data_IF_568268021885
#
_entry.id   IF_568268021885
#
_cell.length_a   1.000
_cell.length_b   1.000
_cell.length_c   1.000
_cell.angle_alpha   90.00
_cell.angle_beta   90.00
_cell.angle_gamma   90.00
#
_symmetry.space_group_name_H-M   'P 1'
#
loop_
_entity.id
_entity.type
_entity.pdbx_description
1 polymer ?
#
# COMPACT_ATOMS: atom_id res chain seq x y z
N UNK A 1 -28.15 -45.46 -26.44
CA UNK A 1 -26.74 -44.74 -25.85
C UNK A 1 -27.15 -43.16 -26.07
N UNK A 2 -27.51 -42.21 -24.68
CA UNK A 2 -27.54 -41.01 -24.70
C UNK A 2 -26.09 -40.32 -24.42
N UNK A 3 -25.73 -39.43 -25.52
CA UNK A 3 -24.83 -38.33 -25.58
C UNK A 3 -24.87 -37.04 -24.61
N UNK A 4 -23.93 -37.25 -23.65
CA UNK A 4 -24.42 -36.68 -22.74
C UNK A 4 -23.12 -35.40 -23.59
N UNK A 5 -23.50 -33.96 -23.58
CA UNK A 5 -23.14 -32.83 -24.62
C UNK A 5 -22.75 -32.30 -22.63
N UNK A 6 -21.10 -32.26 -22.30
CA UNK A 6 -20.59 -31.62 -21.81
C UNK A 6 -20.64 -30.59 -21.77
N UNK A 7 -21.53 -29.28 -20.80
CA UNK A 7 -21.42 -28.41 -21.31
C UNK A 7 -19.79 -27.75 -20.24
N UNK A 8 -19.12 -26.88 -20.83
CA UNK A 8 -17.64 -26.64 -20.65
C UNK A 8 -18.35 -25.24 -19.46
N UNK A 9 -18.19 -24.45 -18.62
CA UNK A 9 -18.14 -23.86 -17.84
C UNK A 9 -17.31 -22.56 -18.62
N UNK A 10 -18.23 -21.67 -19.68
CA UNK A 10 -17.27 -20.39 -20.09
C UNK A 10 -17.16 -19.46 -18.48
N UNK A 11 -15.73 -19.59 -18.34
CA UNK A 11 -14.93 -18.60 -17.19
C UNK A 11 -14.85 -17.36 -18.11
N UNK A 12 -16.38 -16.16 -17.67
CA UNK A 12 -16.20 -15.13 -17.66
C UNK A 12 -15.40 -14.32 -16.74
N UNK A 13 -14.10 -13.68 -17.74
CA UNK A 13 -12.71 -12.98 -16.12
C UNK A 13 -13.74 -12.37 -15.91
N UNK A 14 -13.20 -12.34 -13.82
CA UNK A 14 -13.90 -11.25 -13.70
C UNK A 14 -13.75 -9.90 -14.52
N UNK A 15 -14.69 -8.99 -13.89
CA UNK A 15 -14.25 -7.57 -14.17
C UNK A 15 -13.19 -6.73 -13.89
N UNK A 16 -12.37 -6.25 -14.28
CA UNK A 16 -11.15 -5.57 -13.42
C UNK A 16 -11.62 -4.03 -13.11
N UNK A 17 -10.97 -4.10 -11.60
CA UNK A 17 -11.22 -2.80 -11.07
C UNK A 17 -11.06 -1.91 -11.95
N UNK A 18 -12.01 -1.26 -12.40
CA UNK A 18 -12.21 -0.04 -13.16
C UNK A 18 -11.59 1.22 -12.25
N UNK A 19 -11.75 1.13 -11.03
CA UNK A 19 -10.13 2.39 -10.55
C UNK A 19 -9.21 1.74 -10.44
N UNK A 20 -8.51 2.92 -10.41
CA UNK A 20 -7.00 2.62 -10.73
C UNK A 20 -6.69 2.76 -9.20
N UNK A 21 -6.71 1.32 -8.41
CA UNK A 21 -5.94 1.24 -7.27
C UNK A 21 -4.81 2.65 -7.05
N UNK A 22 -4.83 3.49 -5.74
CA UNK A 22 -3.35 3.93 -5.42
C UNK A 22 -2.63 2.99 -5.12
N UNK A 23 -1.36 3.67 -5.54
CA UNK A 23 -0.09 2.55 -5.34
C UNK A 23 0.31 2.45 -4.07
N UNK A 24 -0.12 2.96 -2.69
CA UNK A 24 -0.31 2.99 -1.51
C UNK A 24 -1.67 2.52 -0.74
N UNK A 25 -1.44 2.09 0.39
CA UNK A 25 -2.82 1.84 1.18
C UNK A 25 -3.70 3.11 1.26
N UNK A 26 -5.15 3.10 0.88
CA UNK A 26 -5.47 4.44 1.12
C UNK A 26 -6.06 4.53 2.65
N UNK A 27 -6.15 3.07 3.53
CA UNK A 27 -6.25 3.55 4.74
C UNK A 27 -5.79 4.52 5.83
N UNK A 28 -4.12 5.04 5.13
CA UNK A 28 -2.99 5.10 5.68
C UNK A 28 -3.62 6.77 5.60
N UNK A 29 -4.32 7.20 5.15
CA UNK A 29 -4.75 8.56 4.73
C UNK A 29 -5.93 8.83 5.77
N UNK A 30 -6.38 7.68 6.42
CA UNK A 30 -7.82 7.94 7.56
C UNK A 30 -6.85 7.59 8.64
N UNK A 31 -5.84 6.80 9.02
CA UNK A 31 -5.13 6.34 9.51
C UNK A 31 -4.35 8.17 10.47
N UNK A 32 -4.14 9.02 9.35
CA UNK A 32 -3.35 10.41 9.21
C UNK A 32 -4.12 11.22 10.05
N UNK A 33 -5.62 11.23 9.09
CA UNK A 33 -6.59 12.15 9.25
C UNK A 33 -7.53 11.78 11.14
N UNK A 34 -7.24 10.78 11.61
CA UNK A 34 -7.87 10.37 12.66
C UNK A 34 -6.53 10.76 14.02
N UNK A 35 -5.51 11.32 13.25
CA UNK A 35 -4.04 11.33 14.26
C UNK A 35 -3.85 10.29 14.64
N UNK A 36 -3.64 9.61 14.29
CA UNK A 36 -2.91 7.78 14.77
C UNK A 36 -2.11 7.72 15.02
N UNK A 37 -1.65 7.40 15.76
CA UNK A 37 -0.05 6.98 16.19
C UNK A 37 0.94 6.23 15.04
N UNK A 38 -0.08 5.12 14.27
CA UNK A 38 0.16 3.96 13.45
C UNK A 38 0.33 4.75 11.71
N UNK A 39 -0.19 5.99 11.76
CA UNK A 39 0.23 6.05 10.09
C UNK A 39 1.65 6.33 9.72
N UNK A 40 2.25 7.58 10.36
CA UNK A 40 3.49 7.26 10.07
C UNK A 40 4.67 6.30 10.03
N UNK A 41 4.91 5.52 11.20
CA UNK A 41 5.28 4.12 11.16
C UNK A 41 5.01 3.22 10.42
N UNK A 42 3.77 3.09 9.68
CA UNK A 42 3.19 1.91 8.64
C UNK A 42 3.90 2.63 7.14
N UNK A 43 3.72 3.90 7.07
CA UNK A 43 4.79 4.38 5.80
C UNK A 43 6.34 4.21 5.95
N UNK A 44 7.14 4.73 7.46
CA UNK A 44 8.24 3.98 7.35
C UNK A 44 8.59 2.80 7.26
N UNK A 45 7.35 1.94 7.37
CA UNK A 45 8.06 0.30 7.49
C UNK A 45 7.56 0.41 6.03
N UNK A 46 6.70 1.03 5.23
CA UNK A 46 6.46 0.55 3.77
C UNK A 46 8.39 0.62 3.29
N UNK A 47 8.76 1.74 3.39
CA UNK A 47 9.67 2.51 2.84
C UNK A 47 10.80 1.55 3.08
N UNK A 48 10.96 1.01 4.36
CA UNK A 48 12.06 -0.05 4.56
C UNK A 48 12.39 -1.19 4.04
N UNK A 49 10.83 -1.58 3.51
CA UNK A 49 10.49 -3.35 2.90
C UNK A 49 10.68 -3.25 1.25
N UNK A 50 10.80 -1.38 0.58
CA UNK A 50 11.12 -1.38 -0.69
C UNK A 50 12.34 -2.48 -1.40
N UNK A 51 12.13 -3.05 -2.53
CA UNK A 51 13.51 -3.17 -3.05
C UNK A 51 14.45 -2.49 -3.39
N UNK A 52 16.22 -2.48 -3.64
CA UNK A 52 16.57 -1.45 -3.15
C UNK A 52 16.71 -0.84 -4.96
N UNK A 53 15.84 -1.67 -5.92
CA UNK A 53 16.16 -1.00 -7.34
C UNK A 53 15.21 0.57 -6.99
N UNK A 54 13.48 0.33 -5.93
CA UNK A 54 12.65 1.15 -5.82
C UNK A 54 13.54 2.47 -4.96
N UNK A 55 14.05 1.85 -3.85
CA UNK A 55 14.34 2.51 -2.75
C UNK A 55 15.63 3.71 -2.99
N UNK A 56 16.28 3.17 -4.06
CA UNK A 56 17.30 4.39 -4.64
C UNK A 56 16.76 5.80 -5.42
N UNK A 57 15.54 5.67 -6.09
CA UNK A 57 14.68 6.32 -6.86
C UNK A 57 13.82 7.19 -5.95
N UNK A 58 13.49 6.55 -4.83
CA UNK A 58 12.94 7.25 -3.67
C UNK A 58 13.76 8.17 -2.86
N UNK A 59 14.92 7.70 -2.42
CA UNK A 59 16.12 7.97 -1.76
C UNK A 59 16.37 9.92 -2.62
N UNK A 60 16.61 9.36 -3.56
CA UNK A 60 16.90 10.61 -4.86
C UNK A 60 15.20 11.63 -4.97
N UNK A 61 14.59 11.07 -5.64
CA UNK A 61 13.43 12.03 -5.17
C UNK A 61 13.26 12.59 -3.54
N UNK A 62 13.27 12.54 -2.38
CA UNK A 62 13.30 12.52 -0.79
C UNK A 62 14.38 13.59 -0.91
N UNK A 63 15.78 13.36 -1.60
CA UNK A 63 16.86 14.34 -0.94
C UNK A 63 17.06 15.51 -2.33
N UNK A 64 16.59 15.41 -3.40
CA UNK A 64 16.01 16.32 -4.42
C UNK A 64 15.29 17.81 -4.04
N UNK A 65 13.85 16.90 -3.58
CA UNK A 65 12.99 17.50 -3.42
C UNK A 65 13.40 17.82 -1.05
N UNK A 66 13.86 17.34 -0.90
CA UNK A 66 14.42 17.61 0.71
C UNK A 66 13.20 17.55 1.63
N UNK A 67 12.49 16.40 1.74
CA UNK A 67 11.43 15.77 1.61
C UNK A 67 11.80 14.59 2.86
N UNK A 68 11.25 14.59 3.82
CA UNK A 68 11.17 13.88 5.06
C UNK A 68 9.84 12.46 4.92
N UNK A 69 9.93 11.29 5.64
CA UNK A 69 8.39 10.81 5.55
C UNK A 69 7.08 10.99 5.82
N UNK A 70 7.21 12.33 6.96
CA UNK A 70 6.17 13.25 7.28
C UNK A 70 5.32 13.85 5.73
N UNK A 71 6.63 14.47 4.68
CA UNK A 71 5.82 15.49 4.07
C UNK A 71 5.41 14.40 2.83
N UNK A 72 6.05 13.06 3.00
CA UNK A 72 5.84 12.26 1.57
C UNK A 72 3.94 11.34 1.87
N UNK A 73 4.29 11.18 3.69
CA UNK A 73 3.08 11.11 3.92
C UNK A 73 1.44 11.97 3.70
N UNK A 74 2.21 13.29 3.75
CA UNK A 74 1.11 14.39 3.23
C UNK A 74 1.23 14.04 1.74
N UNK A 75 2.02 14.04 0.94
CA UNK A 75 1.88 13.63 -0.57
C UNK A 75 0.81 12.76 -1.13
N UNK A 76 0.95 11.65 -0.01
CA UNK A 76 0.72 10.37 -0.77
C UNK A 76 -1.11 10.64 -0.60
N UNK A 77 -1.32 11.39 0.84
CA UNK A 77 -2.87 11.36 1.10
C UNK A 77 -3.69 12.49 0.06
N UNK A 78 -2.53 13.53 -0.35
CA UNK A 78 -3.00 14.65 -1.13
C UNK A 78 -3.28 13.86 -2.34
N UNK A 79 -2.57 12.78 -3.50
CA UNK A 79 -2.19 12.36 -4.26
C UNK A 79 -3.80 11.04 -4.33
N UNK A 80 -3.94 10.51 -2.91
CA UNK A 80 -5.20 9.65 -3.29
C UNK A 80 -6.55 10.26 -3.43
N UNK A 81 -6.81 11.69 -2.49
CA UNK A 81 -7.87 12.57 -2.51
C UNK A 81 -8.07 12.86 -3.96
N UNK A 82 -7.15 13.32 -4.23
CA UNK A 82 -6.39 13.72 -6.39
C UNK A 82 -6.96 12.38 -7.31
N UNK A 83 -7.29 11.12 -6.52
CA UNK A 83 -7.33 10.03 -7.67
C UNK A 83 -6.25 9.72 -8.07
N UNK A 84 -4.66 10.11 -7.70
CA UNK A 84 -3.99 9.71 -8.66
C UNK A 84 -2.77 9.35 -7.67
N UNK A 85 -1.53 9.01 -8.63
CA UNK A 85 -0.04 8.04 -7.96
C UNK A 85 0.55 9.84 -7.36
N UNK A 86 1.12 9.09 -6.27
CA UNK A 86 2.04 10.00 -5.36
C UNK A 86 3.51 10.71 -6.85
N UNK A 87 3.57 11.80 -6.72
CA UNK A 87 4.84 12.44 -7.95
C UNK A 87 5.77 11.54 -7.77
N UNK A 88 6.20 10.90 -6.62
CA UNK A 88 7.67 10.24 -6.62
C UNK A 88 7.57 8.62 -7.31
N UNK A 89 6.45 8.67 -7.74
CA UNK A 89 6.30 6.92 -8.57
C UNK A 89 5.78 7.37 -9.72
N UNK A 90 6.00 8.44 -10.41
CA UNK A 90 5.24 8.74 -11.49
C UNK A 90 6.53 7.54 -12.55
N UNK A 91 8.19 7.51 -11.96
CA UNK A 91 8.77 6.61 -12.75
C UNK A 91 8.88 5.26 -12.44
N UNK A 92 7.69 4.92 -11.99
CA UNK A 92 7.66 3.30 -11.65
C UNK A 92 6.66 3.01 -12.35
N UNK A 93 7.33 1.66 -12.96
CA UNK A 93 6.23 0.44 -13.77
C UNK A 93 5.00 0.19 -12.54
N UNK A 94 3.78 -0.59 -13.80
CA UNK A 94 2.51 -1.03 -12.83
C UNK A 94 3.03 -1.96 -11.56
N UNK A 95 3.58 -2.81 -11.82
CA UNK A 95 4.14 -4.17 -11.02
C UNK A 95 4.90 -3.43 -9.89
N UNK A 96 5.57 -2.32 -9.84
CA UNK A 96 5.96 -1.54 -9.03
C UNK A 96 5.10 -1.23 -7.35
N UNK A 97 4.31 -0.61 -8.50
CA UNK A 97 3.52 0.25 -7.98
C UNK A 97 2.70 -0.89 -6.87
N UNK A 98 1.87 -1.54 -7.74
CA UNK A 98 1.37 -2.95 -6.77
C UNK A 98 1.98 -3.54 -6.03
N UNK A 99 3.01 -3.76 -6.12
CA UNK A 99 3.90 -4.25 -4.78
C UNK A 99 4.22 -2.73 -4.05
N UNK A 100 4.55 -1.92 -3.65
CA UNK A 100 4.16 -1.04 -3.06
C UNK A 100 3.08 -1.06 -2.21
N UNK A 101 1.71 -1.31 -3.40
CA UNK A 101 0.46 -1.18 -2.55
C UNK A 101 0.33 -2.26 -1.55
N UNK A 102 0.65 -3.81 -1.52
CA UNK A 102 0.83 -5.03 -1.46
C UNK A 102 1.73 -4.45 -0.10
N UNK A 103 3.12 -4.01 0.02
CA UNK A 103 4.04 -4.11 1.25
C UNK A 103 3.19 -2.97 2.47
N UNK A 104 2.45 -1.89 1.57
CA UNK A 104 2.34 -1.18 2.54
C UNK A 104 0.84 -1.33 3.22
N UNK A 105 -0.10 -2.20 2.52
CA UNK A 105 -1.41 -3.29 3.27
C UNK A 105 -0.44 -3.49 4.55
N UNK A 106 0.32 -4.64 4.08
CA UNK A 106 1.14 -5.58 4.98
C UNK A 106 1.53 -4.62 6.66
N UNK A 107 2.22 -3.55 6.12
CA UNK A 107 3.02 -2.78 6.96
C UNK A 107 1.94 -1.88 7.47
N UNK A 108 0.42 -1.91 7.65
CA UNK A 108 -0.45 -1.05 8.13
C UNK A 108 -1.40 -2.30 9.06
N UNK A 109 -1.24 -3.07 8.51
CA UNK A 109 -1.43 -4.31 9.50
C UNK A 109 -0.80 -4.78 10.44
N UNK A 110 0.61 -4.78 10.34
CA UNK A 110 1.51 -5.22 11.41
C UNK A 110 1.58 -4.22 12.27
N UNK A 111 1.51 -2.49 11.71
CA UNK A 111 1.25 -1.61 13.10
C UNK A 111 -0.12 -1.69 13.85
N UNK A 112 -1.09 -2.08 13.10
CA UNK A 112 -3.04 -1.61 13.70
C UNK A 112 -3.48 -2.57 14.17
N UNK A 113 -2.75 -4.03 13.74
CA UNK A 113 -2.82 -5.36 14.76
C UNK A 113 -2.76 -5.23 16.08
N UNK A 114 -2.81 -5.60 16.83
CA UNK A 114 -2.64 -5.83 18.34
C UNK A 114 -1.88 -7.50 18.26
N UNK A 115 -0.67 -7.80 18.63
CA UNK A 115 -0.26 -8.99 18.07
C UNK A 115 -0.31 -9.58 19.42
N UNK A 116 -1.02 -11.40 18.70
CA UNK A 116 -1.34 -12.07 19.60
C UNK A 116 0.09 -12.50 20.60
N UNK A 117 1.17 -12.19 20.10
CA UNK A 117 2.44 -12.36 20.89
C UNK A 117 2.86 -11.47 21.98
N UNK A 118 1.59 -10.40 22.39
CA UNK A 118 1.41 -9.10 23.22
C UNK A 118 1.09 -10.31 24.25
N UNK A 119 1.84 -11.36 25.37
CA UNK A 119 0.80 -11.95 26.49
C UNK A 119 0.54 -10.73 27.44
N UNK A 120 -0.43 -10.73 27.77
CA UNK A 120 -1.27 -9.58 28.05
C UNK A 120 -0.69 -9.61 29.41
N UNK A 121 -0.12 -8.11 29.93
CA UNK A 121 0.69 -8.31 31.64
C UNK A 121 -0.31 -9.08 32.65
N UNK A 122 0.03 -10.42 33.03
CA UNK A 122 -0.12 -11.34 33.42
C UNK A 122 0.37 -11.15 35.26
N UNK A 123 0.52 -9.99 35.18
CA UNK A 123 1.27 -8.91 36.71
C UNK A 123 0.07 -8.67 37.38
N UNK A 124 -0.54 -8.80 38.36
CA UNK A 124 -1.95 -8.80 38.80
C UNK A 124 -1.14 -7.85 40.07
#
# INVERSE_FOLDING_TARGET
>A
QAKQTKASPKATAAPEPSAAIPSTDPIICDLKKNESGFALPSLQCTLRELPENLTVSLTNYMTTARKNASDLLEEICKAIEEEKNPDFMSSYTKNDKDMIHDTSTLCRIRHTTISECEMPNLIK
#
